data_IF_771324325106
#
_entry.id   IF_771324325106
#
_cell.length_a   1.000
_cell.length_b   1.000
_cell.length_c   1.000
_cell.angle_alpha   90.00
_cell.angle_beta   90.00
_cell.angle_gamma   90.00
#
_symmetry.space_group_name_H-M   'P 1'
#
loop_
_entity.id
_entity.type
_entity.pdbx_description
1 polymer ?
#
# COMPACT_ATOMS: atom_id res chain seq x y z
N UNK A 1 -12.29 3.94 13.56
CA UNK A 1 -12.30 3.03 12.31
C UNK A 1 -10.65 2.51 13.15
N UNK A 2 -11.09 1.45 13.24
CA UNK A 2 -10.15 0.46 13.75
C UNK A 2 -9.76 -1.33 13.12
N UNK A 3 -8.88 -1.46 12.26
CA UNK A 3 -8.49 -2.93 11.53
C UNK A 3 -7.37 -3.61 11.80
N UNK A 4 -7.90 -4.79 12.42
CA UNK A 4 -6.36 -5.47 12.60
C UNK A 4 -6.68 -6.89 11.73
N UNK A 5 -5.26 -6.91 11.29
CA UNK A 5 -5.83 -8.59 10.46
C UNK A 5 -4.54 -9.86 10.35
N UNK A 6 -4.75 -10.75 10.67
CA UNK A 6 -4.04 -11.74 11.00
C UNK A 6 -4.22 -12.72 9.31
N UNK A 7 -3.50 -13.28 8.67
CA UNK A 7 -3.81 -14.41 8.01
C UNK A 7 -2.64 -14.99 8.16
N UNK A 8 -3.51 -16.62 8.47
CA UNK A 8 -1.81 -18.01 8.46
C UNK A 8 -1.93 -18.90 7.56
N UNK A 9 -1.10 -19.20 6.81
CA UNK A 9 -1.52 -20.51 6.27
C UNK A 9 -0.12 -21.48 7.11
N UNK A 10 -1.28 -22.97 6.39
CA UNK A 10 -0.18 -23.71 7.14
C UNK A 10 1.55 -23.52 7.04
N UNK A 11 2.23 -23.90 8.29
CA UNK A 11 3.71 -23.80 7.65
C UNK A 11 3.98 -25.48 7.16
N UNK A 12 4.15 -25.13 5.68
CA UNK A 12 4.36 -26.49 5.25
C UNK A 12 5.79 -26.95 5.28
N UNK A 13 6.57 -25.97 4.96
CA UNK A 13 7.66 -26.29 4.90
C UNK A 13 8.65 -26.62 6.03
N UNK A 14 8.45 -25.78 7.59
CA UNK A 14 8.39 -26.62 8.65
C UNK A 14 8.33 -28.31 8.32
N UNK A 15 6.93 -28.85 8.51
CA UNK A 15 6.37 -30.30 8.50
C UNK A 15 6.69 -31.02 7.42
N UNK A 16 7.31 -30.75 6.19
CA UNK A 16 8.11 -31.16 4.98
C UNK A 16 9.48 -31.69 4.92
N UNK A 17 9.93 -30.85 6.26
CA UNK A 17 11.63 -30.95 6.40
C UNK A 17 12.57 -31.17 5.13
N UNK A 18 12.28 -30.46 3.75
CA UNK A 18 12.87 -30.35 2.79
C UNK A 18 13.82 -29.05 2.09
N UNK A 19 14.71 -28.97 1.73
CA UNK A 19 15.82 -28.10 1.85
C UNK A 19 15.59 -27.52 0.42
N UNK A 20 14.82 -26.00 0.91
CA UNK A 20 14.28 -25.16 0.30
C UNK A 20 15.31 -24.02 -0.17
N UNK A 21 16.42 -24.32 0.20
CA UNK A 21 17.71 -23.60 -0.29
C UNK A 21 18.33 -23.57 -1.24
N UNK A 22 18.62 -25.36 -1.71
CA UNK A 22 18.96 -25.75 -2.70
C UNK A 22 18.08 -25.81 -3.93
N UNK A 23 17.04 -25.45 -3.45
CA UNK A 23 15.82 -25.51 -4.64
C UNK A 23 15.70 -24.34 -5.49
N UNK A 24 15.12 -24.63 -6.70
CA UNK A 24 15.40 -23.31 -8.10
C UNK A 24 16.29 -22.09 -7.86
N UNK A 25 17.88 -22.51 -7.54
CA UNK A 25 18.97 -21.49 -7.66
C UNK A 25 19.55 -21.17 -8.75
N UNK A 26 19.31 -22.14 -9.66
CA UNK A 26 19.85 -21.64 -11.28
C UNK A 26 18.93 -21.46 -12.42
N UNK A 27 18.59 -20.47 -12.74
CA UNK A 27 17.57 -19.66 -13.66
C UNK A 27 17.63 -21.12 -15.31
N UNK A 28 18.83 -21.02 -15.30
CA UNK A 28 19.62 -21.84 -16.60
C UNK A 28 19.15 -22.62 -16.56
N UNK A 29 18.77 -23.88 -15.55
CA UNK A 29 19.22 -25.19 -14.97
C UNK A 29 17.97 -25.95 -15.91
N UNK A 30 18.14 -27.07 -17.15
CA UNK A 30 16.69 -27.29 -16.98
C UNK A 30 15.57 -28.02 -16.30
N UNK A 31 16.44 -28.07 -15.26
CA UNK A 31 15.30 -28.29 -14.42
C UNK A 31 14.16 -27.51 -13.46
N UNK A 32 14.95 -26.10 -13.53
CA UNK A 32 14.57 -24.78 -13.12
C UNK A 32 13.07 -24.83 -12.93
N UNK A 33 12.38 -24.91 -14.07
CA UNK A 33 10.56 -24.70 -13.81
C UNK A 33 10.14 -25.92 -12.74
N UNK A 34 10.18 -27.29 -12.97
CA UNK A 34 9.98 -28.34 -12.46
C UNK A 34 10.24 -28.26 -10.83
N UNK A 35 11.53 -27.19 -10.22
CA UNK A 35 11.88 -27.04 -9.15
C UNK A 35 11.05 -25.81 -8.60
N UNK A 36 10.70 -25.14 -9.48
CA UNK A 36 10.27 -24.20 -8.96
C UNK A 36 9.09 -23.97 -8.57
N UNK A 37 8.12 -25.12 -9.52
CA UNK A 37 6.64 -25.70 -9.40
C UNK A 37 6.61 -26.60 -7.92
N UNK A 38 8.05 -27.39 -7.86
CA UNK A 38 7.96 -28.25 -6.42
C UNK A 38 8.09 -26.95 -4.95
N UNK A 39 8.83 -25.75 -5.06
CA UNK A 39 9.10 -24.77 -4.03
C UNK A 39 7.70 -24.41 -3.66
N UNK A 40 7.12 -23.69 -5.08
CA UNK A 40 5.71 -23.46 -5.08
C UNK A 40 4.39 -24.10 -4.67
N UNK A 41 4.74 -25.44 -4.95
CA UNK A 41 3.26 -26.02 -4.68
C UNK A 41 2.62 -25.84 -3.74
N UNK A 42 2.94 -25.72 -2.65
CA UNK A 42 2.53 -25.04 -1.29
C UNK A 42 2.52 -23.81 -0.84
N UNK A 43 1.82 -22.94 -1.00
CA UNK A 43 2.30 -21.04 -0.69
C UNK A 43 1.72 -21.36 0.86
N UNK A 44 2.85 -20.45 1.53
CA UNK A 44 3.21 -20.10 2.98
C UNK A 44 3.80 -19.07 3.27
N UNK A 45 2.92 -18.31 3.89
CA UNK A 45 3.47 -17.16 4.65
C UNK A 45 2.26 -16.91 5.83
N UNK A 46 2.62 -15.36 6.30
CA UNK A 46 1.76 -15.28 7.43
C UNK A 46 1.71 -13.51 7.20
N UNK A 47 0.66 -13.23 7.21
CA UNK A 47 0.15 -11.95 6.52
C UNK A 47 0.09 -11.26 8.03
N UNK A 48 0.34 -9.59 8.24
CA UNK A 48 -0.43 -8.98 9.22
C UNK A 48 -0.58 -7.45 8.96
N UNK A 49 -1.71 -7.10 9.38
CA UNK A 49 -2.36 -6.22 8.58
C UNK A 49 -2.35 -5.00 9.77
N UNK A 50 -2.56 -3.56 9.78
CA UNK A 50 -2.69 -2.84 11.04
C UNK A 50 -3.38 -1.47 10.54
N UNK A 51 -5.03 -1.27 10.55
CA UNK A 51 -4.98 0.30 9.82
C UNK A 51 -5.76 0.87 11.01
N UNK A 52 -5.79 1.61 11.68
CA UNK A 52 -6.30 2.95 12.18
C UNK A 52 -6.72 4.35 11.46
N UNK A 53 -7.81 4.84 11.51
CA UNK A 53 -8.89 5.60 10.68
C UNK A 53 -9.06 6.80 11.48
N UNK A 54 -9.33 7.83 11.55
CA UNK A 54 -9.97 8.88 12.68
C UNK A 54 -10.69 9.84 12.31
N UNK A 55 -11.66 10.15 12.31
CA UNK A 55 -12.25 11.77 11.91
C UNK A 55 -12.52 12.84 13.16
N UNK A 56 -12.02 13.65 13.43
CA UNK A 56 -12.33 14.58 14.26
C UNK A 56 -12.81 16.12 13.54
N UNK A 57 -13.92 16.70 14.50
CA UNK A 57 -14.19 17.93 13.72
C UNK A 57 -13.48 18.49 14.47
N UNK A 58 -12.91 19.67 13.64
CA UNK A 58 -12.56 20.98 14.46
C UNK A 58 -12.79 22.45 14.90
N UNK A 59 -14.20 22.01 13.91
CA UNK A 59 -15.19 23.07 14.50
C UNK A 59 -16.61 23.14 14.32
N UNK A 60 -17.27 23.35 15.18
CA UNK A 60 -19.19 23.32 15.37
C UNK A 60 -19.79 23.98 13.96
N UNK A 61 -21.23 23.17 13.61
CA UNK A 61 -21.83 23.64 12.72
C UNK A 61 -21.72 22.35 11.93
N UNK A 62 -22.99 22.90 10.95
CA UNK A 62 -22.72 21.88 9.50
C UNK A 62 -21.74 21.84 8.51
N UNK A 63 -20.62 23.01 8.49
CA UNK A 63 -20.08 22.80 7.57
C UNK A 63 -18.35 23.28 8.25
N UNK A 64 -17.78 22.23 8.65
CA UNK A 64 -16.90 22.56 9.55
C UNK A 64 -15.82 21.14 9.35
N UNK A 65 -14.54 21.65 9.58
CA UNK A 65 -13.10 21.37 9.08
C UNK A 65 -13.03 20.03 10.06
N UNK A 66 -12.71 19.28 9.16
CA UNK A 66 -12.65 17.76 9.28
C UNK A 66 -11.16 17.33 9.48
N UNK A 67 -10.30 16.97 10.56
CA UNK A 67 -9.16 16.11 10.47
C UNK A 67 -9.08 14.75 9.90
N UNK A 68 -8.90 14.27 9.29
CA UNK A 68 -8.73 12.88 8.73
C UNK A 68 -7.26 12.67 9.50
N UNK A 69 -7.05 11.13 10.24
CA UNK A 69 -5.91 10.92 10.69
C UNK A 69 -6.22 9.53 10.13
N UNK A 70 -4.66 8.84 9.54
CA UNK A 70 -4.42 7.41 8.77
C UNK A 70 -3.22 6.95 9.56
N UNK A 71 -3.11 5.71 10.20
CA UNK A 71 -2.00 5.14 10.08
C UNK A 71 -2.36 3.64 9.85
N UNK A 72 -0.82 3.10 8.94
CA UNK A 72 -1.34 1.93 8.28
C UNK A 72 -0.64 1.01 8.01
N UNK A 73 -0.16 -0.20 7.94
CA UNK A 73 0.63 -0.75 8.23
C UNK A 73 0.48 -2.42 7.90
N UNK A 74 2.07 -3.05 6.92
CA UNK A 74 1.86 -4.05 6.56
C UNK A 74 3.08 -5.19 6.65
N UNK A 75 2.73 -5.87 6.74
CA UNK A 75 3.62 -7.29 6.97
C UNK A 75 3.69 -8.69 6.27
N UNK A 76 4.56 -8.69 5.63
CA UNK A 76 4.00 -10.40 4.88
C UNK A 76 5.03 -10.70 5.29
N UNK A 77 5.59 -11.77 6.12
CA UNK A 77 6.20 -12.77 6.65
C UNK A 77 6.24 -14.38 5.67
N UNK A 78 7.21 -15.07 6.29
CA UNK A 78 7.60 -16.60 5.33
C UNK A 78 7.88 -17.21 6.74
N UNK A 79 7.99 -18.38 7.16
CA UNK A 79 8.03 -19.39 8.08
C UNK A 79 9.98 -19.71 7.72
N UNK A 80 10.28 -19.72 6.32
CA UNK A 80 11.30 -20.58 5.89
C UNK A 80 11.85 -19.35 4.89
N UNK A 81 13.11 -18.43 5.33
CA UNK A 81 13.71 -17.64 5.09
C UNK A 81 13.90 -17.84 3.20
N UNK A 82 14.23 -19.50 2.63
CA UNK A 82 14.63 -19.69 1.49
C UNK A 82 13.45 -19.64 0.62
N UNK A 83 11.84 -19.77 1.25
CA UNK A 83 10.96 -20.18 0.62
C UNK A 83 9.61 -18.71 0.90
N UNK A 84 10.28 -17.95 0.61
CA UNK A 84 9.47 -16.19 0.37
C UNK A 84 7.65 -16.19 -0.39
N UNK A 85 6.81 -16.78 0.18
CA UNK A 85 5.75 -16.60 -0.75
C UNK A 85 5.76 -15.20 -2.01
N UNK A 86 5.71 -15.80 -3.08
CA UNK A 86 5.64 -14.29 -4.60
C UNK A 86 4.70 -13.74 -4.68
N UNK A 87 3.59 -14.07 -4.03
CA UNK A 87 1.89 -13.56 -4.06
C UNK A 87 1.63 -12.96 -2.31
N UNK A 88 0.77 -12.15 -2.68
CA UNK A 88 0.42 -11.43 -1.31
C UNK A 88 0.98 -10.35 -1.11
N UNK A 89 1.91 -9.79 -1.94
CA UNK A 89 2.99 -8.95 -2.23
C UNK A 89 2.25 -7.52 -1.79
N UNK A 90 2.93 -6.38 -1.62
CA UNK A 90 2.41 -5.07 -2.03
C UNK A 90 2.65 -4.54 -2.74
N UNK A 91 2.42 -3.42 -3.49
CA UNK A 91 2.33 -2.90 -4.74
C UNK A 91 1.71 -1.39 -4.04
N UNK A 92 3.27 -0.33 -4.05
CA UNK A 92 3.12 0.46 -3.13
C UNK A 92 3.80 2.03 -3.96
N UNK A 93 3.21 2.77 -4.00
CA UNK A 93 3.30 4.06 -4.35
C UNK A 93 1.83 4.82 -5.52
N UNK A 94 1.98 5.74 -5.59
CA UNK A 94 1.25 6.14 -6.67
C UNK A 94 -0.55 6.98 -6.22
N UNK A 95 -1.36 6.14 -6.82
CA UNK A 95 -2.67 6.62 -6.53
C UNK A 95 -3.87 5.96 -5.88
N UNK A 96 -2.72 4.84 -5.55
CA UNK A 96 -3.36 3.60 -5.12
C UNK A 96 -4.46 2.70 -5.86
N UNK A 97 -4.92 2.60 -7.21
CA UNK A 97 -5.85 1.85 -7.92
C UNK A 97 -5.52 0.75 -8.29
N UNK A 98 -6.69 -0.41 -8.09
CA UNK A 98 -6.62 -1.58 -8.54
C UNK A 98 -6.79 -1.72 -10.14
N UNK A 99 -5.21 -2.23 -10.75
CA UNK A 99 -5.31 -2.63 -12.31
C UNK A 99 -3.68 -1.97 -12.21
N UNK A 100 -2.78 -1.38 -11.70
CA UNK A 100 -1.42 -1.15 -11.76
C UNK A 100 -0.64 -2.01 -11.36
N UNK A 101 -0.97 -2.91 -10.07
CA UNK A 101 -0.32 -3.94 -9.74
C UNK A 101 0.68 -4.78 -10.72
N UNK A 102 1.75 -4.98 -9.97
CA UNK A 102 1.99 -6.59 -10.78
C UNK A 102 1.24 -7.60 -10.44
N UNK A 103 1.81 -8.69 -11.61
CA UNK A 103 0.78 -10.05 -11.59
C UNK A 103 0.69 -10.68 -10.15
N UNK A 104 1.86 -10.81 -9.36
CA UNK A 104 1.77 -10.99 -7.91
C UNK A 104 1.34 -10.41 -7.03
N UNK A 105 1.59 -9.43 -6.97
CA UNK A 105 0.74 -7.50 -6.00
C UNK A 105 -0.21 -8.23 -5.73
N UNK A 106 -1.05 -8.30 -4.50
CA UNK A 106 -2.35 -8.58 -4.40
C UNK A 106 -2.62 -7.46 -3.50
N UNK A 107 -2.75 -6.43 -3.23
CA UNK A 107 -2.77 -5.15 -2.68
C UNK A 107 -1.89 -4.06 -3.14
N UNK A 108 -2.34 -3.26 -3.84
CA UNK A 108 -1.96 -1.68 -3.94
C UNK A 108 -2.32 -0.50 -3.18
N UNK A 109 -1.64 -0.35 -2.29
CA UNK A 109 -0.88 0.85 -1.26
C UNK A 109 -1.11 2.32 -2.14
N UNK A 110 -1.84 2.96 -2.49
CA UNK A 110 -1.47 4.35 -2.92
C UNK A 110 -0.46 5.34 -2.09
N UNK A 111 0.37 6.33 -2.22
CA UNK A 111 0.96 6.85 -1.54
C UNK A 111 1.73 8.65 -3.01
N UNK A 112 0.56 9.24 -2.58
CA UNK A 112 0.65 10.35 -3.11
C UNK A 112 1.63 11.58 -3.18
N UNK A 113 1.90 12.13 -5.10
CA UNK A 113 3.21 12.24 -4.94
C UNK A 113 4.33 11.32 -5.29
N UNK A 114 4.10 10.46 -5.89
CA UNK A 114 4.84 9.33 -6.16
C UNK A 114 4.28 8.51 -7.32
N UNK A 115 5.19 8.29 -8.01
CA UNK A 115 4.65 7.05 -9.45
C UNK A 115 4.10 5.76 -9.10
N UNK A 116 3.45 5.04 -9.67
CA UNK A 116 2.56 3.79 -9.32
C UNK A 116 3.80 2.65 -9.09
N UNK A 117 3.61 1.94 -7.85
CA UNK A 117 4.57 0.79 -8.11
C UNK A 117 6.10 1.55 -7.35
N UNK A 118 6.22 2.82 -7.49
CA UNK A 118 7.68 3.36 -7.09
C UNK A 118 8.64 3.11 -5.93
N UNK A 119 7.84 2.83 -4.83
CA UNK A 119 8.01 2.52 -3.88
C UNK A 119 8.45 1.03 -3.70
N UNK A 120 7.59 0.16 -4.64
CA UNK A 120 7.99 -1.51 -4.56
C UNK A 120 6.67 -1.93 -5.15
N UNK A 121 7.09 -2.64 -6.34
CA UNK A 121 6.49 -3.68 -6.90
C UNK A 121 6.15 -4.67 -6.36
N UNK A 122 7.16 -5.53 -5.43
CA UNK A 122 6.70 -6.79 -4.35
C UNK A 122 7.21 -6.19 -3.45
N UNK A 123 6.74 -5.39 -2.43
CA UNK A 123 7.02 -5.14 -1.18
C UNK A 123 6.80 -6.37 0.14
N UNK A 124 7.08 -6.67 0.61
CA UNK A 124 7.01 -7.70 1.93
C UNK A 124 6.69 -6.61 3.25
N UNK A 125 7.14 -5.10 3.06
CA UNK A 125 6.26 -4.61 4.55
C UNK A 125 6.28 -3.19 4.00
N UNK A 126 4.88 -2.97 4.46
CA UNK A 126 4.52 -1.09 4.18
C UNK A 126 4.39 -0.46 5.23
N UNK A 127 4.48 1.21 5.71
CA UNK A 127 4.01 1.27 6.73
C UNK A 127 3.16 3.04 5.82
N UNK A 128 2.11 3.59 5.74
CA UNK A 128 2.22 4.69 5.51
C UNK A 128 0.98 5.55 7.04
N UNK A 129 1.19 6.59 6.34
CA UNK A 129 1.05 7.82 7.94
C UNK A 129 0.44 9.34 6.56
N UNK A 130 -1.16 9.65 6.85
CA UNK A 130 -2.15 10.28 6.09
C UNK A 130 -2.72 10.98 7.57
N UNK A 131 -2.71 12.21 7.17
CA UNK A 131 -3.26 14.12 7.94
C UNK A 131 -3.51 14.34 6.82
N UNK A 132 -4.96 14.44 6.53
CA UNK A 132 -5.74 15.58 5.73
C UNK A 132 -6.83 15.83 6.77
N UNK A 133 -6.64 17.71 5.80
CA UNK A 133 -7.82 18.59 6.40
C UNK A 133 -8.79 18.80 5.55
N UNK A 134 -9.95 18.25 6.20
CA UNK A 134 -11.11 18.73 4.57
C UNK A 134 -12.31 19.67 4.91
N UNK A 135 -12.68 20.39 4.03
CA UNK A 135 -13.62 21.56 4.15
C UNK A 135 -14.91 21.35 3.36
N UNK A 136 -15.94 21.06 3.55
CA UNK A 136 -17.42 20.78 2.35
C UNK A 136 -17.84 22.27 2.13
N UNK A 137 -17.43 22.31 0.68
CA UNK A 137 -17.70 23.30 -0.13
C UNK A 137 -19.50 23.55 -0.25
N UNK A 138 -20.26 21.83 -0.47
CA UNK A 138 -21.12 21.64 -0.85
C UNK A 138 -21.87 20.60 -0.19
N UNK A 139 -22.89 20.57 0.96
CA UNK A 139 -23.74 19.17 1.20
C UNK A 139 -24.87 18.89 0.66
N UNK A 140 -25.19 17.68 0.33
CA UNK A 140 -26.54 17.42 -0.35
C UNK A 140 -26.50 16.15 -0.85
N UNK A 141 -27.26 16.03 -2.09
CA UNK A 141 -27.65 14.52 -2.20
C UNK A 141 -25.97 14.60 -3.31
N UNK A 142 -25.36 16.27 -3.89
CA UNK A 142 -24.15 15.74 -4.31
C UNK A 142 -22.93 16.67 -3.00
N UNK A 143 -22.12 16.04 -2.75
CA UNK A 143 -21.45 16.54 -1.88
C UNK A 143 -20.39 16.47 -2.56
N UNK A 144 -19.63 17.79 -2.14
CA UNK A 144 -18.14 18.39 -2.51
C UNK A 144 -17.29 18.57 -1.69
N UNK A 145 -16.07 18.41 -1.36
CA UNK A 145 -15.49 18.91 -0.44
C UNK A 145 -13.96 19.01 -0.78
N UNK A 146 -13.31 20.00 -0.26
CA UNK A 146 -11.44 19.94 -0.43
C UNK A 146 -11.01 19.36 0.30
N UNK A 147 -9.80 19.68 0.30
CA UNK A 147 -8.90 19.30 0.95
C UNK A 147 -7.07 18.70 0.77
N UNK A 148 -6.45 19.12 2.15
CA UNK A 148 -4.97 19.44 2.22
C UNK A 148 -4.85 18.46 3.02
N UNK A 149 -3.39 17.66 2.60
CA UNK A 149 -3.49 17.03 3.01
C UNK A 149 -1.33 16.58 3.12
N UNK A 150 -1.13 15.48 4.35
CA UNK A 150 0.56 15.33 4.44
C UNK A 150 0.26 13.98 4.53
N UNK A 151 1.33 13.30 3.10
CA UNK A 151 1.47 11.81 3.68
C UNK A 151 3.00 11.42 4.16
N UNK A 152 3.64 10.08 4.57
CA UNK A 152 4.50 9.81 4.85
C UNK A 152 4.65 8.20 5.16
N UNK A 153 4.93 7.78 4.08
CA UNK A 153 5.09 5.45 4.18
C UNK A 153 6.37 5.50 3.38
N UNK A 154 6.70 4.09 3.18
CA UNK A 154 7.58 3.70 2.71
C UNK A 154 7.13 2.49 2.56
N UNK A 155 7.98 1.09 1.69
CA UNK A 155 7.98 0.28 1.62
C UNK A 155 9.01 -0.94 1.46
N UNK A 156 9.25 -2.25 1.71
CA UNK A 156 10.65 -2.73 2.09
C UNK A 156 10.49 -3.97 1.37
N UNK A 157 11.59 -4.78 0.64
CA UNK A 157 11.64 -6.09 -0.05
C UNK A 157 11.89 -7.04 0.71
N UNK A 158 11.87 -6.78 2.30
CA UNK A 158 11.47 -7.79 3.56
C UNK A 158 11.64 -7.14 4.48
N UNK A 159 10.82 -8.23 5.27
CA UNK A 159 10.66 -7.29 6.43
C UNK A 159 11.33 -7.23 7.90
N UNK A 160 12.57 -7.86 7.57
CA UNK A 160 14.10 -7.66 7.51
C UNK A 160 14.55 -6.26 8.09
N UNK A 161 14.36 -5.69 7.13
CA UNK A 161 14.71 -3.64 6.93
C UNK A 161 13.34 -3.21 7.36
N UNK A 162 12.35 -3.51 7.65
CA UNK A 162 11.27 -2.46 8.15
C UNK A 162 11.86 -1.89 9.05
N UNK A 163 12.14 -0.61 8.70
CA UNK A 163 12.48 0.82 9.78
C UNK A 163 11.06 1.94 9.32
N UNK A 164 10.02 1.95 10.58
CA UNK A 164 8.83 2.89 10.66
C UNK A 164 9.20 4.48 10.23
N UNK A 165 10.75 4.35 10.72
CA UNK A 165 10.93 6.27 10.83
C UNK A 165 11.72 6.30 9.04
N UNK A 166 12.02 6.18 8.18
CA UNK A 166 12.71 5.74 7.41
C UNK A 166 11.83 5.92 6.12
N UNK A 167 10.58 7.24 6.13
CA UNK A 167 9.39 7.50 5.27
C UNK A 167 9.67 8.53 4.44
N UNK A 168 9.15 8.30 2.97
CA UNK A 168 9.21 9.16 1.79
C UNK A 168 7.84 9.69 2.33
N UNK A 169 7.78 11.05 2.09
CA UNK A 169 6.79 12.80 2.55
C UNK A 169 6.51 12.93 1.16
N UNK A 170 5.22 13.51 1.14
CA UNK A 170 4.78 14.47 0.08
C UNK A 170 3.71 15.17 1.04
N UNK A 171 2.89 16.03 0.30
CA UNK A 171 1.92 17.22 0.67
C UNK A 171 1.48 17.58 -1.00
N UNK A 172 0.07 17.82 -0.49
CA UNK A 172 -0.70 18.45 -1.91
C UNK A 172 -1.86 18.74 -1.19
N UNK A 173 -3.04 19.01 -2.67
CA UNK A 173 -4.04 19.75 -1.99
C UNK A 173 -4.99 18.46 -3.32
N UNK A 174 -6.62 18.76 -2.61
CA UNK A 174 -7.48 18.23 -3.35
C UNK A 174 -9.10 17.94 -3.71
N UNK A 175 -9.76 17.69 -4.49
CA UNK A 175 -11.24 17.87 -4.42
C UNK A 175 -11.81 16.58 -4.84
N UNK A 176 -13.25 16.21 -4.09
CA UNK A 176 -14.10 15.18 -3.48
C UNK A 176 -14.87 15.45 -3.96
N UNK A 177 -15.33 15.01 -5.00
CA UNK A 177 -17.21 15.28 -5.36
C UNK A 177 -17.77 13.11 -5.10
N UNK A 178 -18.90 14.10 -4.02
CA UNK A 178 -19.25 12.20 -4.24
C UNK A 178 -20.75 12.17 -4.50
N UNK A 179 -20.91 11.44 -5.78
CA UNK A 179 -22.57 11.58 -6.39
C UNK A 179 -23.04 10.31 -6.15
N UNK A 180 -24.54 9.94 -5.45
CA UNK A 180 -25.28 8.94 -5.54
C UNK A 180 -25.24 7.41 -6.35
N UNK A 181 -25.32 8.21 -7.02
CA UNK A 181 -25.14 6.88 -8.42
C UNK A 181 -22.97 6.18 -9.28
N UNK A 182 -22.34 7.14 -8.68
CA UNK A 182 -20.96 7.06 -9.38
C UNK A 182 -20.47 6.83 -8.33
N UNK A 183 -20.65 7.14 -7.43
CA UNK A 183 -19.82 7.11 -5.80
C UNK A 183 -18.59 8.37 -5.80
N UNK A 184 -17.51 7.97 -5.04
CA UNK A 184 -16.62 9.15 -4.92
C UNK A 184 -15.63 9.50 -6.06
N UNK A 185 -15.44 10.60 -6.26
CA UNK A 185 -14.47 10.86 -7.75
C UNK A 185 -13.90 12.31 -7.22
N UNK A 186 -12.63 12.05 -7.50
CA UNK A 186 -11.53 13.13 -7.16
C UNK A 186 -10.46 13.36 -7.84
N UNK A 187 -9.55 14.41 -7.94
CA UNK A 187 -8.35 14.65 -8.35
C UNK A 187 -7.96 15.18 -7.18
N UNK A 188 -6.31 14.82 -7.02
CA UNK A 188 -5.59 15.10 -6.27
C UNK A 188 -4.45 15.24 -6.77
N UNK A 189 -3.67 16.98 -6.51
CA UNK A 189 -2.28 17.28 -6.89
C UNK A 189 -1.29 17.24 -5.93
N UNK A 190 -0.42 16.63 -5.84
CA UNK A 190 0.49 16.06 -4.87
C UNK A 190 2.18 16.33 -5.44
N UNK A 191 2.90 17.02 -4.20
CA UNK A 191 4.62 16.77 -4.37
C UNK A 191 5.04 16.04 -3.71
N UNK A 192 6.04 15.16 -3.88
CA UNK A 192 6.71 13.82 -3.65
C UNK A 192 8.10 14.65 -3.20
N UNK A 193 8.50 14.62 -1.97
CA UNK A 193 9.84 15.69 -1.45
C UNK A 193 11.25 14.45 -1.81
N UNK A 194 11.22 13.01 -1.44
CA UNK A 194 11.94 12.39 -1.36
C UNK A 194 12.22 11.66 -2.29
N UNK A 195 12.86 11.21 -2.69
CA UNK A 195 13.38 10.01 -3.64
C UNK A 195 12.50 9.11 -3.59
N UNK A 196 12.26 8.29 -4.80
CA UNK A 196 11.54 6.82 -4.57
C UNK A 196 12.58 6.08 -4.61
N UNK A 197 12.52 4.48 -4.19
CA UNK A 197 13.16 3.25 -3.63
C UNK A 197 13.39 2.82 -5.34
N UNK A 198 12.58 2.65 -6.24
CA UNK A 198 12.66 1.63 -7.59
C UNK A 198 13.72 2.61 -8.55
N UNK A 199 13.42 3.55 -8.86
CA UNK A 199 14.21 4.39 -9.64
C UNK A 199 14.88 5.63 -9.16
N UNK A 200 15.00 5.86 -7.50
CA UNK A 200 15.92 6.82 -7.43
C UNK A 200 15.86 7.77 -7.59
N UNK A 201 14.38 8.09 -8.81
CA UNK A 201 13.68 9.75 -8.61
C UNK A 201 13.05 10.21 -8.05
N UNK A 202 13.15 11.93 -7.71
CA UNK A 202 12.50 12.65 -6.92
C UNK A 202 10.88 11.75 -7.01
N UNK A 203 9.98 12.30 -6.31
CA UNK A 203 8.73 12.15 -6.63
C UNK A 203 8.18 13.41 -7.31
N UNK A 204 8.39 14.67 -7.23
CA UNK A 204 7.98 16.01 -7.97
C UNK A 204 6.78 16.23 -7.69
N UNK A 205 6.13 16.75 -8.76
CA UNK A 205 4.53 17.23 -9.23
C UNK A 205 4.33 15.82 -9.78
N UNK A 206 2.84 15.52 -9.48
CA UNK A 206 2.14 14.78 -9.48
C UNK A 206 0.40 14.89 -9.41
N UNK A 207 0.12 14.48 -10.42
CA UNK A 207 -1.56 14.75 -10.62
C UNK A 207 -2.42 13.14 -9.84
N UNK A 208 -3.29 13.00 -9.56
CA UNK A 208 -3.49 11.65 -9.14
C UNK A 208 -5.10 11.25 -9.22
N UNK A 209 -5.54 10.54 -9.57
CA UNK A 209 -7.07 10.54 -9.81
C UNK A 209 -7.91 9.71 -9.15
N UNK A 210 -9.12 9.58 -8.62
CA UNK A 210 -9.93 8.79 -7.84
C UNK A 210 -10.94 8.45 -8.05
N UNK A 211 -11.16 7.06 -8.13
CA UNK A 211 -12.41 6.52 -8.67
C UNK A 211 -13.13 5.33 -7.62
N UNK A 212 -14.13 5.80 -6.96
CA UNK A 212 -15.01 4.57 -6.00
C UNK A 212 -14.40 4.25 -4.90
N UNK A 213 -12.75 5.01 -5.02
CA UNK A 213 -11.68 4.42 -3.77
C UNK A 213 -11.64 5.45 -2.91
N UNK A 214 -11.41 5.76 -1.92
CA UNK A 214 -10.84 6.84 -0.99
C UNK A 214 -9.27 6.65 -0.53
N UNK A 215 -8.81 7.22 -0.66
CA UNK A 215 -7.10 7.40 -0.36
C UNK A 215 -7.36 6.53 1.36
#
# INVERSE_FOLDING_TARGET
EFTASVTLTPPWSVWNHKDYKNLAMNPYSPTYSAEQQEKYRWVEYHKWKFKAKTYTALSGGQKCFVLMTRIEMGLLGSYNKYKKSPFETYYVGGDGMSGYSSSYADETIGLRGYDNGSLAYNGYAYDRFTLELRYPFLLGNTTIYGLGFVEAGNAWSDTKYFNPFDMKRSAGLGVRIYLPMVGLMGIDWAYGFDKDNVNGKKGGSQFHFILGQEF
#
